data_IF_012427501638
#
_entry.id   IF_012427501638
#
_cell.length_a   1.000
_cell.length_b   1.000
_cell.length_c   1.000
_cell.angle_alpha   90.00
_cell.angle_beta   90.00
_cell.angle_gamma   90.00
#
_symmetry.space_group_name_H-M   'P 1'
#
loop_
_entity.id
_entity.type
_entity.pdbx_description
1 polymer ?
#
# COMPACT_ATOMS: atom_id res chain seq x y z
N UNK A 1 -53.37 -68.36 -71.30
CA UNK A 1 -52.13 -67.74 -70.92
C UNK A 1 -51.72 -67.22 -69.65
N UNK A 2 -51.72 -67.66 -68.75
CA UNK A 2 -51.42 -67.66 -67.33
C UNK A 2 -50.12 -67.28 -66.88
N UNK A 3 -50.23 -65.74 -66.38
CA UNK A 3 -48.78 -65.17 -66.04
C UNK A 3 -48.61 -65.61 -64.15
N UNK A 4 -47.92 -66.08 -63.62
CA UNK A 4 -47.75 -66.40 -62.14
C UNK A 4 -46.97 -65.25 -61.75
N UNK A 5 -47.92 -64.26 -60.79
CA UNK A 5 -46.72 -63.34 -59.67
C UNK A 5 -46.50 -64.25 -58.51
N UNK A 6 -44.94 -63.84 -58.56
CA UNK A 6 -44.42 -64.33 -57.26
C UNK A 6 -44.35 -63.32 -56.50
N UNK A 7 -44.53 -63.37 -55.05
CA UNK A 7 -44.46 -61.98 -54.35
C UNK A 7 -43.04 -62.67 -53.46
N UNK A 8 -42.00 -61.92 -53.58
CA UNK A 8 -41.13 -61.52 -52.98
C UNK A 8 -41.24 -61.10 -51.95
N UNK A 9 -40.91 -61.54 -50.56
CA UNK A 9 -41.36 -61.66 -49.10
C UNK A 9 -39.87 -60.74 -48.59
N UNK A 10 -39.58 -59.59 -48.28
CA UNK A 10 -38.55 -58.60 -47.92
C UNK A 10 -38.66 -59.08 -46.54
N UNK A 11 -37.82 -59.47 -45.42
CA UNK A 11 -37.80 -59.59 -44.47
C UNK A 11 -36.44 -58.64 -43.53
N UNK A 12 -37.45 -57.63 -42.99
CA UNK A 12 -36.52 -56.50 -42.40
C UNK A 12 -36.22 -56.68 -41.16
N UNK A 13 -34.30 -56.68 -41.20
CA UNK A 13 -33.66 -57.05 -40.00
C UNK A 13 -33.79 -55.68 -38.96
N UNK A 14 -33.84 -55.62 -37.78
CA UNK A 14 -34.44 -54.59 -36.66
C UNK A 14 -32.75 -54.27 -36.61
N UNK A 15 -32.47 -52.93 -37.46
CA UNK A 15 -30.95 -52.01 -36.92
C UNK A 15 -31.55 -51.71 -35.33
N UNK A 16 -30.33 -52.36 -34.04
CA UNK A 16 -30.36 -52.17 -32.71
C UNK A 16 -29.30 -50.66 -32.89
N UNK A 17 -30.15 -49.85 -32.22
CA UNK A 17 -29.89 -48.48 -32.41
C UNK A 17 -29.08 -48.90 -30.97
N UNK A 18 -27.47 -48.51 -31.09
CA UNK A 18 -26.83 -48.44 -29.17
C UNK A 18 -26.48 -46.93 -29.70
N UNK A 19 -27.35 -46.74 -28.55
CA UNK A 19 -27.39 -45.56 -28.06
C UNK A 19 -26.28 -45.20 -26.75
N UNK A 20 -25.09 -43.97 -27.82
CA UNK A 20 -24.20 -43.61 -26.71
C UNK A 20 -24.70 -43.37 -25.73
N UNK A 21 -24.72 -43.54 -24.59
CA UNK A 21 -24.72 -42.66 -23.60
C UNK A 21 -23.61 -41.85 -23.26
N UNK A 22 -23.42 -40.73 -23.39
CA UNK A 22 -22.58 -39.62 -23.09
C UNK A 22 -22.76 -38.95 -21.35
N UNK A 23 -22.02 -39.85 -20.89
CA UNK A 23 -22.39 -39.41 -19.40
C UNK A 23 -21.31 -37.86 -19.41
N UNK A 24 -22.08 -36.84 -19.59
CA UNK A 24 -21.84 -35.29 -19.10
C UNK A 24 -21.39 -35.54 -17.77
N UNK A 25 -20.35 -35.34 -17.66
CA UNK A 25 -19.73 -35.04 -16.55
C UNK A 25 -20.11 -33.84 -15.90
N UNK A 26 -21.13 -33.69 -14.95
CA UNK A 26 -21.79 -32.04 -14.93
C UNK A 26 -20.13 -31.93 -13.99
N UNK A 27 -19.36 -30.95 -14.52
CA UNK A 27 -18.64 -30.77 -13.01
C UNK A 27 -19.36 -29.83 -11.75
N UNK A 28 -19.92 -30.13 -10.75
CA UNK A 28 -20.39 -29.61 -9.72
C UNK A 28 -19.83 -28.45 -9.95
N UNK A 29 -19.94 -27.24 -10.26
CA UNK A 29 -19.40 -26.04 -9.42
C UNK A 29 -20.04 -26.05 -8.00
N UNK A 30 -17.91 -26.30 -7.94
CA UNK A 30 -18.89 -25.86 -6.02
C UNK A 30 -19.49 -24.85 -5.38
N UNK A 31 -20.55 -25.42 -5.11
CA UNK A 31 -21.76 -23.84 -4.62
C UNK A 31 -21.39 -23.72 -3.09
N UNK A 32 -20.95 -22.27 -3.03
CA UNK A 32 -20.96 -21.90 -1.49
C UNK A 32 -20.75 -20.68 -1.64
N UNK A 33 -19.97 -19.77 0.03
CA UNK A 33 -19.90 -18.56 -0.26
C UNK A 33 -18.61 -18.38 0.01
N UNK A 34 -17.38 -17.78 -0.68
CA UNK A 34 -16.07 -18.09 -1.07
C UNK A 34 -15.88 -17.40 0.30
N UNK A 35 -14.87 -18.26 1.32
CA UNK A 35 -13.82 -17.83 2.23
C UNK A 35 -12.82 -17.20 1.96
N UNK A 36 -12.88 -15.78 2.07
CA UNK A 36 -11.91 -14.57 1.37
C UNK A 36 -11.04 -14.32 2.50
N UNK A 37 -9.80 -14.23 2.13
CA UNK A 37 -8.99 -13.47 3.10
C UNK A 37 -9.08 -12.06 2.66
N UNK A 38 -8.64 -11.38 4.30
CA UNK A 38 -9.05 -9.63 4.23
C UNK A 38 -7.46 -9.40 4.43
N UNK A 39 -6.31 -9.09 3.81
CA UNK A 39 -5.19 -8.57 3.61
C UNK A 39 -4.91 -7.13 4.22
N UNK A 40 -4.81 -7.37 5.64
CA UNK A 40 -4.87 -5.59 5.96
C UNK A 40 -2.63 -5.50 6.03
N UNK A 41 -2.62 -4.13 5.79
CA UNK A 41 -1.27 -3.42 6.02
C UNK A 41 -1.26 -2.87 7.39
N UNK A 42 -0.43 -3.52 8.22
CA UNK A 42 -0.38 -2.65 9.42
C UNK A 42 0.89 -1.50 9.05
N UNK A 43 0.57 -0.10 10.01
CA UNK A 43 2.14 0.44 9.98
C UNK A 43 3.22 -0.09 10.22
N UNK A 44 4.10 1.26 9.08
CA UNK A 44 5.51 0.54 9.72
C UNK A 44 5.69 1.15 10.87
N UNK A 45 6.90 -0.04 11.08
CA UNK A 45 7.33 0.54 12.77
C UNK A 45 9.37 0.50 12.56
N UNK A 46 9.82 0.56 13.98
CA UNK A 46 11.57 0.68 13.81
C UNK A 46 11.92 1.20 12.74
N UNK A 47 11.46 2.72 12.45
CA UNK A 47 12.10 3.19 11.12
C UNK A 47 13.10 4.13 11.65
N UNK A 48 14.15 3.49 10.69
CA UNK A 48 15.41 4.09 11.12
C UNK A 48 16.20 4.43 9.76
N UNK A 49 17.29 5.29 9.71
CA UNK A 49 18.46 5.49 8.96
C UNK A 49 19.42 4.19 9.12
N UNK A 50 19.40 3.23 7.76
CA UNK A 50 20.72 2.20 8.61
C UNK A 50 21.64 2.78 8.00
N UNK A 51 22.97 2.04 7.76
CA UNK A 51 24.60 2.01 7.39
C UNK A 51 24.58 3.29 6.55
N UNK A 52 23.97 2.67 5.41
CA UNK A 52 23.82 4.19 4.19
C UNK A 52 22.81 4.80 4.32
N UNK A 53 22.29 5.73 3.38
CA UNK A 53 21.19 6.74 3.29
C UNK A 53 20.26 6.35 2.91
N UNK A 54 20.09 4.76 3.20
CA UNK A 54 18.73 3.86 3.37
C UNK A 54 18.09 4.18 4.54
N UNK A 55 16.08 4.42 4.40
CA UNK A 55 15.78 4.31 5.24
C UNK A 55 14.91 2.81 5.56
N UNK A 56 15.37 2.25 6.72
CA UNK A 56 15.00 1.24 6.95
C UNK A 56 13.89 0.54 7.77
N UNK A 57 12.88 -0.16 8.20
CA UNK A 57 11.60 -0.44 8.63
C UNK A 57 10.85 -1.68 8.54
N UNK A 58 10.53 -1.88 9.84
CA UNK A 58 9.56 -3.45 9.52
C UNK A 58 8.39 -2.93 9.25
N UNK A 59 7.70 -4.17 8.68
CA UNK A 59 6.34 -4.02 8.31
C UNK A 59 5.61 -5.20 8.36
N UNK A 60 4.25 -5.52 8.34
CA UNK A 60 3.70 -6.29 8.87
C UNK A 60 2.22 -6.44 8.15
N UNK A 61 2.14 -7.37 7.50
CA UNK A 61 0.87 -7.95 6.74
C UNK A 61 0.01 -8.58 7.45
N UNK A 62 -1.68 -8.70 7.88
CA UNK A 62 -2.17 -9.93 8.06
C UNK A 62 -3.64 -9.96 7.72
N UNK A 63 -3.98 -11.09 8.25
CA UNK A 63 -5.22 -11.52 7.31
C UNK A 63 -6.18 -11.60 8.34
N UNK A 64 -7.13 -10.95 8.22
CA UNK A 64 -8.50 -10.49 8.72
C UNK A 64 -9.66 -11.05 8.00
N UNK A 65 -9.85 -12.00 7.45
CA UNK A 65 -10.70 -12.45 6.77
C UNK A 65 -11.37 -13.66 7.19
N UNK A 66 -12.46 -14.41 6.23
CA UNK A 66 -13.56 -14.93 6.57
C UNK A 66 -12.29 -16.53 6.33
N UNK A 67 -11.37 -16.66 5.52
CA UNK A 67 -10.26 -18.13 5.35
C UNK A 67 -9.07 -17.41 5.41
N UNK A 68 -8.22 -18.45 4.90
CA UNK A 68 -6.73 -18.51 4.73
C UNK A 68 -6.32 -17.84 3.63
N UNK A 69 -5.02 -16.60 2.96
CA UNK A 69 -4.61 -16.81 2.26
C UNK A 69 -3.73 -17.98 2.09
N UNK A 70 -4.19 -18.40 0.92
CA UNK A 70 -2.92 -19.70 0.53
C UNK A 70 -2.74 -20.03 -0.65
N UNK A 71 -1.08 -19.70 -0.95
CA UNK A 71 -0.98 -19.86 -2.11
C UNK A 71 -0.30 -21.14 -2.35
N UNK A 72 -0.48 -21.74 -3.92
CA UNK A 72 0.04 -23.14 -4.15
C UNK A 72 0.56 -22.76 -5.75
N UNK A 73 1.93 -23.37 -5.58
CA UNK A 73 2.56 -23.44 -6.69
C UNK A 73 1.89 -24.80 -7.99
N UNK A 74 1.78 -24.38 -9.33
CA UNK A 74 1.09 -24.88 -10.18
C UNK A 74 2.63 -26.13 -10.97
N UNK A 75 2.17 -25.50 -12.04
CA UNK A 75 3.08 -26.16 -12.94
C UNK A 75 4.20 -25.52 -13.05
N UNK A 76 5.47 -26.29 -13.23
CA UNK A 76 7.13 -25.44 -13.44
C UNK A 76 7.00 -24.70 -14.18
N UNK A 77 6.69 -23.73 -14.44
CA UNK A 77 7.58 -23.03 -15.90
C UNK A 77 8.93 -22.31 -16.02
N UNK A 78 9.72 -22.77 -15.46
CA UNK A 78 11.26 -22.57 -15.31
C UNK A 78 12.01 -23.18 -13.68
N UNK A 79 13.44 -23.50 -14.19
CA UNK A 79 13.89 -23.70 -12.49
C UNK A 79 13.70 -22.69 -11.34
N UNK A 80 13.63 -21.53 -11.67
CA UNK A 80 13.90 -20.34 -11.26
C UNK A 80 12.29 -19.70 -10.78
N UNK A 81 10.88 -20.13 -11.87
CA UNK A 81 9.96 -19.41 -11.36
C UNK A 81 8.58 -20.72 -11.27
N UNK A 82 8.12 -20.42 -10.97
CA UNK A 82 6.62 -21.61 -10.49
C UNK A 82 5.36 -20.64 -10.80
N UNK A 83 4.29 -20.91 -11.64
CA UNK A 83 3.00 -19.76 -11.28
C UNK A 83 2.33 -20.84 -10.43
N UNK A 84 1.75 -19.60 -9.54
CA UNK A 84 1.11 -19.71 -8.34
C UNK A 84 -0.82 -19.54 -8.70
N UNK A 85 -1.28 -20.59 -7.93
CA UNK A 85 -3.07 -20.47 -7.61
C UNK A 85 -3.21 -20.11 -6.19
N UNK A 86 -4.13 -18.97 -6.14
CA UNK A 86 -5.15 -18.86 -4.86
C UNK A 86 -6.02 -20.18 -4.73
N UNK A 87 -5.32 -21.16 -3.11
CA UNK A 87 -6.70 -22.12 -3.36
C UNK A 87 -7.92 -21.26 -2.38
N UNK A 88 -9.16 -20.90 -2.49
CA UNK A 88 -9.94 -20.78 -1.78
C UNK A 88 -11.26 -21.67 -1.37
N UNK A 89 -10.66 -21.51 0.01
CA UNK A 89 -12.11 -22.58 0.54
C UNK A 89 -13.36 -21.91 0.09
N UNK A 90 -14.53 -22.83 0.65
CA UNK A 90 -15.96 -22.54 0.02
C UNK A 90 -16.95 -23.26 1.58
N UNK A 91 -17.55 -21.98 1.83
CA UNK A 91 -18.97 -22.22 2.78
C UNK A 91 -19.24 -23.73 2.88
N UNK A 92 -19.29 -24.77 3.26
CA UNK A 92 -19.58 -25.97 3.06
C UNK A 92 -18.86 -26.72 2.92
N UNK A 93 -17.51 -26.71 1.89
CA UNK A 93 -16.68 -27.67 1.28
C UNK A 93 -16.42 -27.07 -0.17
N UNK A 94 -15.43 -27.90 -0.30
CA UNK A 94 -14.53 -27.65 -1.57
C UNK A 94 -13.35 -26.32 -1.57
N UNK A 95 -12.86 -26.22 -2.40
CA UNK A 95 -11.93 -25.28 -2.89
C UNK A 95 -12.16 -24.96 -4.33
N UNK A 96 -11.76 -23.36 -4.33
CA UNK A 96 -11.72 -22.80 -6.06
C UNK A 96 -9.99 -21.95 -5.68
N UNK A 97 -9.32 -22.44 -7.52
CA UNK A 97 -8.28 -22.28 -7.58
C UNK A 97 -8.60 -20.74 -8.69
N UNK A 98 -7.95 -19.39 -8.03
CA UNK A 98 -7.70 -18.60 -8.70
C UNK A 98 -6.24 -18.63 -8.97
N UNK A 99 -5.93 -17.79 -10.30
CA UNK A 99 -3.91 -17.18 -10.84
C UNK A 99 -4.04 -16.30 -9.79
N UNK A 100 -3.01 -16.38 -9.15
CA UNK A 100 -2.73 -14.80 -8.20
C UNK A 100 -1.03 -14.51 -8.80
N UNK A 101 0.06 -15.29 -9.63
CA UNK A 101 0.69 -14.80 -10.16
C UNK A 101 2.26 -15.76 -10.18
N UNK A 102 3.36 -15.76 -9.94
CA UNK A 102 4.33 -16.64 -9.60
C UNK A 102 5.01 -16.78 -8.26
N UNK A 103 5.76 -17.81 -8.32
CA UNK A 103 6.74 -17.99 -6.95
C UNK A 103 8.00 -17.92 -7.71
N UNK A 104 9.11 -17.02 -7.40
CA UNK A 104 10.44 -16.74 -7.73
C UNK A 104 11.53 -16.91 -7.27
N UNK A 105 12.18 -18.14 -7.50
CA UNK A 105 13.38 -18.67 -6.85
C UNK A 105 14.29 -17.50 -6.19
N UNK A 106 14.52 -17.54 -5.13
CA UNK A 106 15.78 -16.64 -4.49
C UNK A 106 16.44 -16.92 -4.27
N UNK A 107 17.89 -16.68 -4.69
CA UNK A 107 19.56 -17.80 -4.59
C UNK A 107 20.05 -17.73 -3.64
N UNK A 108 19.75 -16.34 -2.87
CA UNK A 108 20.90 -15.70 -1.19
C UNK A 108 19.70 -16.32 -0.28
N UNK A 109 18.45 -16.80 -0.57
CA UNK A 109 17.62 -17.14 0.39
C UNK A 109 17.32 -18.79 0.55
N UNK A 110 17.70 -19.49 -0.75
CA UNK A 110 17.57 -20.74 -1.20
C UNK A 110 16.43 -21.08 -0.99
N UNK A 111 15.44 -20.57 -1.19
CA UNK A 111 13.53 -20.67 -1.29
C UNK A 111 12.93 -19.98 -1.85
N UNK A 112 11.86 -20.44 -2.17
CA UNK A 112 10.87 -19.75 -3.29
C UNK A 112 10.25 -18.55 -2.75
N UNK A 113 9.97 -17.12 -3.19
CA UNK A 113 9.03 -16.09 -2.89
C UNK A 113 8.05 -15.73 -3.67
N UNK A 114 7.20 -15.19 -3.45
CA UNK A 114 5.99 -14.90 -3.97
C UNK A 114 6.00 -13.46 -4.41
N UNK A 115 6.12 -13.58 -6.15
CA UNK A 115 6.43 -11.85 -6.76
C UNK A 115 5.17 -10.90 -6.43
N UNK A 116 5.76 -9.64 -6.09
CA UNK A 116 4.74 -8.13 -6.23
C UNK A 116 3.64 -8.74 -4.86
N UNK A 117 3.86 -9.65 -3.79
CA UNK A 117 3.16 -9.28 -2.51
C UNK A 117 2.92 -8.35 -1.94
N UNK A 118 3.90 -7.06 -1.86
CA UNK A 118 3.73 -5.70 -1.34
C UNK A 118 4.91 -5.12 -1.79
N UNK A 119 4.48 -3.80 -1.91
CA UNK A 119 5.32 -2.98 -2.65
C UNK A 119 5.71 -1.61 -1.59
N UNK A 120 6.62 -1.10 -1.25
CA UNK A 120 7.04 0.43 -0.45
C UNK A 120 6.94 1.58 -1.29
N UNK A 121 6.73 2.46 -0.50
CA UNK A 121 7.06 3.78 -1.06
C UNK A 121 7.17 5.12 -0.43
N UNK A 122 7.80 5.49 -0.40
CA UNK A 122 7.94 7.21 0.53
C UNK A 122 7.97 8.57 -0.66
N UNK A 123 7.13 8.89 -0.24
CA UNK A 123 6.67 10.25 -1.32
C UNK A 123 6.73 11.36 -0.33
N UNK A 124 7.07 13.06 -0.87
CA UNK A 124 7.10 13.74 0.16
C UNK A 124 5.68 14.13 0.72
N UNK A 125 5.18 14.71 1.70
CA UNK A 125 4.08 14.50 2.13
C UNK A 125 2.53 15.75 1.43
N UNK A 126 3.45 16.57 0.81
CA UNK A 126 2.60 17.56 0.30
C UNK A 126 2.38 17.20 -0.93
N UNK A 127 1.22 17.54 -1.62
CA UNK A 127 0.35 17.28 -3.18
C UNK A 127 1.30 17.74 -4.21
N UNK A 128 2.59 18.44 -3.96
CA UNK A 128 3.22 18.59 -5.14
C UNK A 128 4.45 17.86 -5.18
N UNK A 129 3.87 16.81 -6.13
CA UNK A 129 4.86 16.17 -7.16
C UNK A 129 6.40 15.64 -6.90
N UNK A 130 6.93 15.48 -5.13
CA UNK A 130 8.10 15.35 -5.43
C UNK A 130 8.80 13.75 -5.80
N UNK A 131 9.64 13.77 -6.06
CA UNK A 131 10.45 12.01 -6.44
C UNK A 131 9.84 11.09 -5.68
N UNK A 132 8.87 10.09 -6.00
CA UNK A 132 8.61 8.98 -5.61
C UNK A 132 9.85 8.27 -5.30
N UNK A 133 10.43 7.25 -4.25
CA UNK A 133 10.92 6.44 -3.99
C UNK A 133 10.67 4.89 -3.71
N UNK A 134 10.82 3.95 -4.52
CA UNK A 134 10.35 2.83 -4.05
C UNK A 134 10.99 1.90 -3.35
N UNK A 135 10.65 1.23 -2.40
CA UNK A 135 11.47 0.29 -1.60
C UNK A 135 12.17 -1.28 -2.96
N UNK A 136 13.11 -1.53 -2.54
CA UNK A 136 13.55 -2.46 -3.02
C UNK A 136 13.07 -3.90 -2.65
N UNK A 137 12.42 -4.22 -1.93
CA UNK A 137 11.83 -5.44 -1.53
C UNK A 137 10.61 -5.82 -2.56
N UNK A 138 10.63 -6.91 -2.96
CA UNK A 138 9.17 -6.72 -4.47
C UNK A 138 8.58 -8.40 -3.75
N UNK A 139 9.78 -9.20 -3.40
CA UNK A 139 9.37 -10.54 -3.57
C UNK A 139 9.47 -11.31 -2.30
N UNK A 140 8.22 -12.28 -1.76
CA UNK A 140 7.88 -12.35 -0.07
C UNK A 140 7.77 -13.81 0.22
N UNK A 141 8.46 -14.48 1.17
CA UNK A 141 7.65 -15.89 1.18
C UNK A 141 6.84 -15.07 2.74
N UNK A 142 5.27 -15.31 1.83
CA UNK A 142 4.11 -15.34 2.95
C UNK A 142 4.10 -16.35 3.84
N UNK A 143 4.11 -16.37 5.11
CA UNK A 143 3.80 -17.13 6.52
C UNK A 143 3.40 -16.74 7.34
N UNK A 144 3.02 -17.29 8.51
CA UNK A 144 2.20 -16.98 9.35
C UNK A 144 3.39 -16.64 10.46
N UNK A 145 4.11 -15.32 10.77
CA UNK A 145 5.17 -15.09 11.68
C UNK A 145 4.52 -14.00 12.75
N UNK A 146 3.90 -13.51 12.88
CA UNK A 146 3.15 -13.07 13.87
C UNK A 146 1.52 -13.28 14.21
N UNK A 147 1.70 -13.18 15.52
CA UNK A 147 0.27 -13.08 16.22
C UNK A 147 -0.59 -11.87 16.58
N UNK A 148 -1.71 -11.77 15.22
CA UNK A 148 -2.12 -10.07 15.59
C UNK A 148 -3.55 -10.38 15.93
N UNK A 149 -4.27 -10.71 15.33
CA UNK A 149 -5.65 -11.16 16.18
C UNK A 149 -6.00 -12.67 15.69
N UNK A 150 -5.77 -13.76 17.04
CA UNK A 150 -5.95 -15.12 17.10
C UNK A 150 -7.41 -15.50 17.74
N UNK A 151 -8.56 -14.23 18.13
CA UNK A 151 -9.81 -14.62 18.41
C UNK A 151 -10.82 -14.62 17.53
N UNK A 152 -10.38 -13.94 16.17
CA UNK A 152 -11.24 -13.92 14.96
C UNK A 152 -11.70 -15.66 14.95
N UNK A 153 -13.12 -15.48 14.27
CA UNK A 153 -13.42 -16.60 13.75
C UNK A 153 -12.57 -17.69 12.60
N UNK A 154 -12.52 -18.92 12.71
CA UNK A 154 -11.74 -19.83 12.13
C UNK A 154 -9.80 -19.55 12.58
N UNK A 155 -9.65 -18.78 13.36
CA UNK A 155 -8.36 -18.32 13.31
C UNK A 155 -7.58 -19.65 14.35
N UNK A 156 -6.26 -20.02 13.96
CA UNK A 156 -5.82 -21.04 14.42
C UNK A 156 -4.88 -20.96 15.79
N UNK A 157 -5.11 -21.77 16.85
CA UNK A 157 -4.44 -21.66 17.96
C UNK A 157 -2.71 -21.32 17.31
N UNK A 158 -2.07 -21.92 16.79
CA UNK A 158 -0.92 -22.18 16.12
C UNK A 158 -0.72 -22.01 14.77
N UNK A 159 0.86 -21.72 14.59
CA UNK A 159 0.76 -20.92 12.75
C UNK A 159 0.57 -22.00 11.68
N UNK A 160 -0.11 -21.84 10.56
CA UNK A 160 -0.50 -22.60 10.16
C UNK A 160 0.76 -23.11 8.56
N UNK A 161 1.22 -21.95 8.71
CA UNK A 161 2.25 -21.88 7.67
C UNK A 161 3.35 -21.06 7.89
N UNK A 162 3.91 -21.92 8.83
CA UNK A 162 5.00 -21.61 9.30
C UNK A 162 7.02 -21.96 8.37
N UNK A 163 6.73 -21.90 7.00
CA UNK A 163 8.34 -22.70 6.47
C UNK A 163 7.52 -21.78 5.14
N UNK A 164 8.99 -21.27 4.72
CA UNK A 164 9.05 -20.85 2.70
C UNK A 164 9.10 -22.08 1.91
N UNK A 165 7.55 -23.04 2.19
CA UNK A 165 7.86 -24.31 1.38
C UNK A 165 7.52 -23.52 -0.39
N UNK A 166 7.96 -24.81 -1.27
CA UNK A 166 8.38 -24.71 -2.38
C UNK A 166 6.91 -24.70 -3.02
N UNK A 167 5.83 -25.16 -2.35
CA UNK A 167 4.86 -25.74 -2.80
C UNK A 167 3.48 -24.93 -2.41
N UNK A 168 3.24 -24.71 -1.40
CA UNK A 168 2.61 -23.71 -0.37
C UNK A 168 2.75 -23.11 0.47
N UNK A 169 2.80 -21.80 0.91
CA UNK A 169 2.90 -20.72 1.26
C UNK A 169 1.51 -19.87 1.42
N UNK A 170 1.64 -19.37 2.60
CA UNK A 170 -0.02 -19.01 2.92
C UNK A 170 0.14 -17.95 4.17
N UNK A 171 -1.34 -17.28 4.48
CA UNK A 171 -1.52 -16.75 6.16
C UNK A 171 -2.79 -17.10 6.86
N UNK A 172 -2.88 -17.87 7.80
CA UNK A 172 -3.97 -17.90 8.63
C UNK A 172 -4.87 -16.97 9.10
N UNK A 173 -5.77 -17.23 9.33
CA UNK A 173 -6.59 -16.32 9.35
C UNK A 173 -6.16 -15.96 10.95
N UNK A 174 -6.06 -14.32 11.86
CA UNK A 174 -5.58 -14.15 12.45
C UNK A 174 -4.23 -13.87 12.85
N UNK A 175 -3.61 -13.89 12.00
CA UNK A 175 -1.96 -14.38 11.77
C UNK A 175 -2.02 -13.15 10.52
N UNK A 176 -0.44 -13.01 10.74
CA UNK A 176 0.44 -11.47 10.08
C UNK A 176 1.97 -12.28 9.39
N UNK A 177 2.43 -11.47 8.79
CA UNK A 177 3.74 -11.81 8.17
C UNK A 177 4.99 -10.85 8.54
N UNK A 178 5.54 -10.98 9.49
CA UNK A 178 6.26 -9.48 9.55
C UNK A 178 7.32 -9.65 9.17
N UNK A 179 8.04 -8.37 8.33
CA UNK A 179 9.46 -8.51 7.72
C UNK A 179 10.27 -7.45 8.57
N UNK A 180 10.99 -7.79 9.64
CA UNK A 180 11.44 -6.97 10.49
C UNK A 180 12.67 -5.59 9.44
N UNK A 181 13.23 -4.77 10.41
CA UNK A 181 14.21 -3.97 9.51
C UNK A 181 15.61 -4.09 9.18
N UNK A 182 15.51 -5.27 9.61
CA UNK A 182 17.55 -5.88 9.59
C UNK A 182 17.47 -6.64 8.52
N UNK A 183 16.36 -6.92 7.57
CA UNK A 183 16.24 -8.01 6.57
C UNK A 183 16.76 -6.86 5.58
N UNK A 184 17.12 -8.00 4.40
CA UNK A 184 17.91 -7.30 3.16
C UNK A 184 16.59 -6.79 2.45
N UNK A 185 17.24 -5.80 2.17
CA UNK A 185 16.13 -5.45 0.95
C UNK A 185 14.68 -4.28 1.99
N UNK A 186 14.83 -4.47 3.49
CA UNK A 186 13.55 -4.23 3.90
C UNK A 186 13.78 -2.53 4.18
N UNK A 187 14.05 -1.88 3.18
CA UNK A 187 14.25 -0.41 3.23
C UNK A 187 14.15 0.02 1.23
N UNK A 188 13.96 1.76 1.75
CA UNK A 188 13.93 2.76 0.63
C UNK A 188 14.96 3.56 0.71
N UNK A 189 16.27 3.73 -0.57
CA UNK A 189 17.17 4.30 -0.68
C UNK A 189 16.53 6.14 -0.71
N UNK A 190 17.11 6.69 0.04
CA UNK A 190 17.06 8.35 0.29
C UNK A 190 17.72 9.14 -0.35
N UNK A 191 18.82 8.74 -0.75
CA UNK A 191 20.23 9.76 -1.55
C UNK A 191 19.23 10.62 -2.19
N UNK A 192 20.06 11.59 -2.21
CA UNK A 192 19.67 12.61 -3.17
C UNK A 192 18.06 13.30 -2.73
N UNK A 193 17.46 12.71 -1.72
CA UNK A 193 16.48 13.52 -1.01
C UNK A 193 16.07 14.60 -0.67
N UNK A 194 15.68 15.69 0.01
CA UNK A 194 16.15 16.52 0.67
C UNK A 194 15.57 16.47 2.45
N UNK A 195 15.94 17.18 2.86
CA UNK A 195 15.18 16.92 4.18
C UNK A 195 13.28 17.37 4.50
N UNK A 196 13.15 16.72 4.94
CA UNK A 196 11.54 17.33 4.33
C UNK A 196 10.52 15.93 5.54
N UNK A 197 8.96 16.19 4.85
CA UNK A 197 7.94 15.65 5.78
C UNK A 197 7.75 14.69 4.56
N UNK A 198 7.54 13.22 4.78
CA UNK A 198 7.28 12.58 4.04
C UNK A 198 6.35 11.17 4.63
N UNK A 199 5.74 10.98 3.53
CA UNK A 199 4.67 9.31 3.99
C UNK A 199 5.16 8.40 3.64
N UNK A 200 5.65 7.49 4.27
CA UNK A 200 5.97 6.41 3.87
C UNK A 200 4.91 4.53 3.63
N UNK A 201 4.57 4.70 2.77
CA UNK A 201 3.14 3.66 2.04
C UNK A 201 3.85 2.31 2.13
N UNK A 202 2.46 1.35 3.15
CA UNK A 202 2.93 -0.11 2.62
C UNK A 202 1.35 -0.41 1.53
N UNK A 203 1.86 -1.05 0.56
CA UNK A 203 1.09 -1.33 0.04
C UNK A 203 0.79 -2.94 0.04
N UNK A 204 -0.16 -3.72 0.21
CA UNK A 204 -0.42 -4.97 0.14
C UNK A 204 -1.07 -5.44 -1.10
N UNK A 205 -0.48 -6.49 -2.20
CA UNK A 205 -1.25 -6.96 -3.53
C UNK A 205 -1.32 -5.72 -4.33
N UNK A 206 -0.40 -4.78 -4.57
CA UNK A 206 0.03 -3.86 -5.51
C UNK A 206 -0.75 -3.87 -6.66
N UNK A 207 -0.09 -4.87 -7.68
CA UNK A 207 -1.01 -5.55 -8.25
C UNK A 207 -2.39 -6.09 -8.32
N UNK A 208 -3.64 -6.51 -7.78
CA UNK A 208 -4.61 -6.99 -7.47
C UNK A 208 -4.90 -8.20 -7.83
N UNK A 209 -3.51 -9.08 -7.82
CA UNK A 209 -3.89 -10.76 -8.31
C UNK A 209 -4.38 -11.38 -6.94
N UNK A 210 -4.49 -11.10 -5.74
CA UNK A 210 -5.38 -11.78 -4.81
C UNK A 210 -6.97 -11.46 -4.79
N UNK A 211 -7.50 -12.64 -4.81
CA UNK A 211 -8.60 -12.44 -3.99
C UNK A 211 -8.99 -12.62 -3.18
N UNK A 212 -9.59 -11.31 -2.46
CA UNK A 212 -10.01 -10.91 -0.72
C UNK A 212 -10.85 -10.46 -1.17
N UNK A 213 -11.79 -10.16 0.51
CA UNK A 213 -13.10 -9.50 0.52
C UNK A 213 -13.50 -8.26 0.14
N UNK A 214 -12.25 -7.55 0.34
CA UNK A 214 -11.83 -6.05 0.42
C UNK A 214 -10.47 -5.85 0.32
N UNK A 215 -10.08 -4.65 -0.49
CA UNK A 215 -8.96 -3.80 -0.20
C UNK A 215 -8.52 -2.62 -0.23
N UNK A 216 -9.89 -2.19 0.42
CA UNK A 216 -9.28 -0.73 1.72
C UNK A 216 -8.62 -0.49 2.52
N UNK A 217 -8.32 -1.43 3.01
CA UNK A 217 -7.28 -1.68 3.92
C UNK A 217 -6.04 -2.32 3.72
N UNK A 218 -5.62 -2.79 2.48
CA UNK A 218 -4.53 -2.89 2.19
C UNK A 218 -3.18 -2.02 2.17
N UNK A 219 -3.34 -0.68 2.30
CA UNK A 219 -2.68 0.27 2.54
C UNK A 219 -2.79 1.15 3.86
N UNK A 220 -1.30 0.72 4.71
CA UNK A 220 -0.88 1.98 5.30
C UNK A 220 -0.22 3.12 4.82
N UNK A 221 0.03 3.67 5.94
CA UNK A 221 0.95 4.85 5.71
C UNK A 221 1.35 5.68 6.81
N UNK A 222 2.76 6.31 7.23
CA UNK A 222 3.33 6.85 8.57
C UNK A 222 3.94 7.74 8.33
N UNK A 223 3.44 9.05 8.35
CA UNK A 223 4.14 10.27 8.30
C UNK A 223 5.02 10.41 9.02
N UNK A 224 5.97 11.11 8.21
CA UNK A 224 7.59 11.07 8.90
C UNK A 224 8.00 12.65 8.77
N UNK A 225 8.76 13.10 9.98
CA UNK A 225 9.95 14.22 9.40
C UNK A 225 11.19 13.44 9.44
N UNK A 226 11.58 13.60 8.39
CA UNK A 226 13.00 13.13 7.89
C UNK A 226 14.25 14.47 7.80
N UNK A 227 15.11 14.04 8.58
CA UNK A 227 16.52 14.79 7.94
C UNK A 227 17.42 13.70 7.37
N UNK A 228 17.65 14.01 6.28
CA UNK A 228 18.34 12.74 5.28
C UNK A 228 20.09 12.99 5.95
N UNK A 229 20.58 14.50 5.56
CA UNK A 229 21.68 15.12 6.20
C UNK A 229 21.98 14.55 7.00
N UNK A 230 21.00 14.38 8.64
CA UNK A 230 21.61 14.18 9.98
C UNK A 230 20.88 12.65 10.62
N UNK A 231 20.40 12.10 9.29
CA UNK A 231 20.12 10.99 9.25
C UNK A 231 19.17 10.45 10.44
N UNK A 232 18.03 11.77 10.54
CA UNK A 232 17.16 11.82 11.84
C UNK A 232 15.83 11.52 11.73
N UNK A 233 14.98 10.76 12.41
CA UNK A 233 13.65 9.95 11.70
C UNK A 233 12.57 10.48 12.78
N UNK A 234 11.41 11.30 12.82
CA UNK A 234 10.61 11.45 13.86
C UNK A 234 9.28 10.95 12.63
N UNK A 235 8.67 9.87 13.65
CA UNK A 235 7.18 10.06 13.09
C UNK A 235 6.00 11.07 13.98
N UNK A 236 5.81 11.52 12.96
CA UNK A 236 4.59 12.41 12.90
C UNK A 236 3.33 12.39 13.16
N UNK A 237 2.80 11.05 12.30
CA UNK A 237 2.19 10.14 12.53
C UNK A 237 2.03 8.70 12.10
N UNK A 238 1.75 7.99 13.33
CA UNK A 238 1.76 6.53 12.54
C UNK A 238 0.69 6.07 11.73
N UNK A 239 -0.36 6.64 11.74
CA UNK A 239 -1.66 5.89 10.49
C UNK A 239 -2.20 7.44 9.94
N UNK A 240 -1.59 7.86 9.17
CA UNK A 240 -1.82 9.16 7.97
C UNK A 240 -1.58 8.79 6.51
N UNK A 241 -2.74 8.51 5.88
CA UNK A 241 -2.67 7.96 4.56
C UNK A 241 -3.19 9.88 3.74
N UNK A 242 -3.46 10.51 4.45
CA UNK A 242 -4.37 11.65 4.03
C UNK A 242 -3.05 12.52 3.51
N UNK A 243 -3.27 12.79 2.26
CA UNK A 243 -2.42 13.89 1.54
C UNK A 243 -2.16 15.57 2.36
N UNK A 244 -1.44 16.03 2.53
CA UNK A 244 -1.50 17.37 3.01
C UNK A 244 -1.61 18.44 2.26
N UNK A 245 -2.25 19.73 1.73
CA UNK A 245 -2.71 20.37 1.15
C UNK A 245 -2.62 21.55 2.21
N UNK A 246 -2.24 22.61 1.32
CA UNK A 246 -2.36 23.73 1.36
C UNK A 246 -3.36 24.85 0.50
N UNK A 247 -4.59 25.28 1.31
CA UNK A 247 -5.93 25.55 0.06
C UNK A 247 -5.47 27.37 1.10
N UNK A 248 -5.66 27.81 1.92
CA UNK A 248 -5.59 29.33 2.12
C UNK A 248 -4.91 29.46 2.98
N UNK A 249 -4.06 30.95 3.18
CA UNK A 249 -3.64 31.76 4.39
C UNK A 249 -4.05 32.71 4.43
N UNK A 250 -5.05 32.88 5.93
CA UNK A 250 -5.51 34.25 6.75
C UNK A 250 -4.98 35.00 7.78
N UNK A 251 -4.34 36.40 8.28
CA UNK A 251 -4.23 37.46 7.07
C UNK A 251 -3.72 36.71 5.97
N UNK A 252 -3.95 36.95 4.74
CA UNK A 252 -2.63 36.74 3.56
C UNK A 252 -1.62 37.93 3.51
N UNK A 253 -1.52 38.94 4.33
CA UNK A 253 -1.13 40.29 4.31
C UNK A 253 -0.52 40.46 5.92
N UNK A 254 0.70 40.97 5.36
CA UNK A 254 1.32 41.59 7.12
C UNK A 254 0.96 42.88 6.48
N UNK A 255 0.30 43.51 8.21
CA UNK A 255 0.52 45.09 8.15
C UNK A 255 2.01 45.51 8.87
N UNK A 256 2.44 46.65 7.77
CA UNK A 256 3.65 47.02 8.15
C UNK A 256 4.78 46.24 8.59
N UNK A 257 6.38 46.98 8.36
CA UNK A 257 7.54 46.68 9.16
C UNK A 257 7.52 46.35 10.60
N UNK A 258 8.49 44.82 10.74
CA UNK A 258 8.46 44.10 12.16
C UNK A 258 6.87 43.53 12.58
N UNK A 259 6.11 43.81 11.89
CA UNK A 259 5.04 43.13 12.40
C UNK A 259 4.83 41.33 13.02
N UNK A 260 4.15 41.35 14.30
CA UNK A 260 3.59 40.20 14.41
C UNK A 260 2.05 40.09 13.76
N UNK A 261 2.10 38.79 13.17
CA UNK A 261 0.65 38.22 12.54
C UNK A 261 0.52 36.89 13.21
N UNK A 262 -1.03 36.68 13.81
CA UNK A 262 -1.39 35.55 13.89
C UNK A 262 -2.19 35.06 12.75
N UNK A 263 -1.39 33.67 11.97
CA UNK A 263 -2.04 33.63 10.85
C UNK A 263 -3.18 31.74 11.23
N UNK A 264 -4.17 31.86 9.94
CA UNK A 264 -4.62 30.62 9.79
C UNK A 264 -4.02 29.92 8.76
N UNK A 265 -3.51 28.69 8.70
CA UNK A 265 -3.95 27.87 7.84
C UNK A 265 -4.85 26.99 7.49
N UNK A 266 -5.66 26.83 6.20
CA UNK A 266 -6.28 25.78 6.19
C UNK A 266 -6.09 25.23 4.69
N UNK A 267 -6.23 23.75 4.72
CA UNK A 267 -6.00 22.98 4.03
C UNK A 267 -6.33 21.30 4.34
N UNK A 268 -5.86 20.07 4.20
CA UNK A 268 -5.77 19.22 4.76
C UNK A 268 -4.62 18.22 5.35
N UNK A 269 -4.92 17.29 5.87
CA UNK A 269 -3.63 16.25 6.33
C UNK A 269 -2.26 16.94 7.37
N UNK A 270 -3.12 18.14 7.96
CA UNK A 270 -2.29 18.52 9.13
C UNK A 270 -2.40 17.88 10.46
N UNK A 271 -1.35 17.61 10.68
CA UNK A 271 -1.10 16.81 12.19
C UNK A 271 -0.27 17.61 12.69
N UNK A 272 -0.16 17.43 14.41
CA UNK A 272 0.96 17.91 15.41
C UNK A 272 2.24 17.81 15.25
N UNK A 273 2.97 18.99 15.14
CA UNK A 273 4.04 19.06 14.82
C UNK A 273 4.36 19.94 13.37
N UNK A 274 3.45 19.48 12.65
CA UNK A 274 3.56 20.40 11.20
C UNK A 274 3.86 21.91 11.72
N UNK A 275 4.62 22.59 10.98
CA UNK A 275 4.72 24.61 10.71
C UNK A 275 4.73 24.85 9.60
N UNK A 276 3.69 26.29 9.06
CA UNK A 276 4.24 26.81 8.11
C UNK A 276 5.72 27.18 7.85
N UNK A 277 6.17 27.31 6.49
CA UNK A 277 7.60 27.68 6.35
C UNK A 277 7.36 28.82 5.23
N UNK A 278 8.16 29.86 4.87
CA UNK A 278 7.99 31.19 3.86
C UNK A 278 8.96 30.91 3.08
N UNK A 279 9.08 30.68 1.62
CA UNK A 279 10.24 30.78 0.53
C UNK A 279 9.63 31.79 -0.44
N UNK A 280 10.64 31.94 -1.55
CA UNK A 280 10.32 32.39 -2.79
C UNK A 280 10.33 33.96 -2.70
N UNK A 281 10.54 34.18 -1.85
CA UNK A 281 10.11 35.94 -1.27
C UNK A 281 11.62 36.24 -1.05
N UNK A 282 12.02 37.22 -1.53
CA UNK A 282 13.20 38.13 -0.57
C UNK A 282 12.87 39.54 0.08
N UNK A 283 13.57 39.96 0.67
CA UNK A 283 13.60 41.25 1.61
C UNK A 283 13.06 41.04 3.19
N UNK A 284 12.70 39.67 3.68
CA UNK A 284 12.14 39.64 4.75
C UNK A 284 12.75 38.33 5.59
N UNK A 285 12.67 37.99 6.89
CA UNK A 285 12.89 36.69 7.27
C UNK A 285 11.40 36.34 8.26
N UNK A 286 11.10 35.39 8.29
CA UNK A 286 10.20 34.73 9.24
C UNK A 286 10.86 34.16 10.11
N UNK A 287 10.20 34.48 11.80
CA UNK A 287 10.09 33.52 12.95
C UNK A 287 8.81 32.85 13.12
N UNK A 288 8.60 32.03 13.08
CA UNK A 288 7.34 31.07 13.34
C UNK A 288 7.26 30.44 14.91
N UNK A 289 6.40 30.63 15.77
CA UNK A 289 6.17 30.14 16.81
C UNK A 289 4.42 29.84 16.76
N UNK A 290 4.37 29.09 18.68
CA UNK A 290 3.27 29.02 18.94
C UNK A 290 2.26 28.36 17.73
N UNK A 291 2.53 27.47 17.03
CA UNK A 291 1.93 26.84 16.02
C UNK A 291 1.24 25.86 16.64
N UNK A 292 -0.29 25.52 16.53
CA UNK A 292 -1.18 24.92 17.02
C UNK A 292 -1.82 23.92 16.06
N UNK A 293 -1.85 22.68 15.58
CA UNK A 293 -3.32 22.07 14.97
C UNK A 293 -4.35 21.75 15.25
N UNK A 294 -5.24 23.34 14.83
CA UNK A 294 -6.57 22.92 15.64
C UNK A 294 -7.62 21.40 15.42
N UNK A 295 -7.08 21.12 14.12
CA UNK A 295 -7.59 19.90 13.44
C UNK A 295 -7.08 19.96 12.23
N UNK A 296 -7.37 18.26 11.59
CA UNK A 296 -6.36 18.36 10.21
C UNK A 296 -7.16 19.15 8.66
N UNK A 297 -7.96 19.96 9.07
CA UNK A 297 -8.00 21.01 8.22
C UNK A 297 -7.19 22.44 8.45
N UNK A 298 -7.05 22.73 9.83
CA UNK A 298 -6.68 24.29 10.27
C UNK A 298 -5.56 24.05 11.10
N UNK A 299 -4.86 24.92 10.50
CA UNK A 299 -3.24 25.31 11.34
C UNK A 299 -3.34 26.62 12.12
N UNK A 300 -2.94 26.98 13.25
CA UNK A 300 -2.38 28.47 13.81
C UNK A 300 -1.15 28.57 13.70
N UNK A 301 -0.70 29.60 13.59
CA UNK A 301 0.80 30.39 13.75
C UNK A 301 0.96 31.46 14.14
N UNK A 302 1.63 31.94 14.92
CA UNK A 302 1.98 33.63 15.32
C UNK A 302 3.43 33.61 14.50
N UNK A 303 3.25 34.23 13.58
CA UNK A 303 4.82 34.99 12.93
C UNK A 303 5.03 36.01 12.82
N UNK A 304 6.34 36.70 13.41
CA UNK A 304 6.97 37.57 13.33
C UNK A 304 7.97 37.58 12.36
N UNK A 305 7.39 38.84 11.45
CA UNK A 305 7.87 39.09 10.19
C UNK A 305 9.20 40.53 10.08
N UNK A 306 10.30 40.49 9.89
CA UNK A 306 11.54 41.10 9.87
C UNK A 306 11.51 41.27 8.44
N UNK A 307 11.31 43.02 7.79
CA UNK A 307 12.26 43.39 6.63
C UNK A 307 13.22 43.81 6.86
N UNK A 308 14.25 43.48 5.54
CA UNK A 308 15.48 44.07 6.18
C UNK A 308 15.92 45.46 4.91
N UNK A 309 14.50 46.11 4.21
CA UNK A 309 15.12 46.85 3.11
C UNK A 309 13.89 47.09 2.68
N UNK A 310 13.74 48.03 1.83
CA UNK A 310 12.83 48.45 0.45
C UNK A 310 13.18 47.30 -0.84
N UNK A 311 12.42 46.40 -0.18
CA UNK A 311 12.21 45.13 -1.48
C UNK A 311 11.71 46.11 -2.84
N UNK A 312 11.37 45.01 -3.98
CA UNK A 312 10.80 45.46 -5.15
C UNK A 312 8.87 45.10 -4.63
N UNK A 313 8.14 45.52 -5.42
CA UNK A 313 6.79 45.05 -5.03
C UNK A 313 6.71 43.32 -5.29
N UNK A 314 7.38 42.70 -5.94
CA UNK A 314 7.31 41.17 -6.35
C UNK A 314 8.23 40.22 -5.35
N UNK A 315 9.29 41.39 -4.38
CA UNK A 315 10.18 40.26 -3.08
C UNK A 315 9.18 40.13 -2.67
N UNK A 316 8.06 40.52 -1.76
CA UNK A 316 7.31 40.75 -0.88
C UNK A 316 6.44 39.78 -1.10
N UNK A 317 6.01 38.98 -1.71
CA UNK A 317 5.22 37.83 -2.33
C UNK A 317 5.54 36.38 -1.43
N UNK A 318 5.29 35.82 -0.72
CA UNK A 318 5.76 34.76 -0.58
C UNK A 318 5.34 33.44 -0.65
N UNK A 319 5.38 32.09 -0.62
CA UNK A 319 5.16 30.91 -0.72
C UNK A 319 4.80 30.47 0.86
N UNK A 320 4.13 29.69 0.82
CA UNK A 320 3.40 28.85 2.30
C UNK A 320 3.07 27.67 2.40
N UNK A 321 4.52 26.74 3.12
CA UNK A 321 4.90 25.41 2.67
C UNK A 321 4.06 24.90 4.13
N UNK A 322 3.52 23.83 4.02
CA UNK A 322 3.28 23.14 5.67
C UNK A 322 3.20 21.60 4.96
N UNK A 323 4.08 20.71 5.89
CA UNK A 323 4.31 19.13 5.70
C UNK A 323 4.44 18.75 4.12
N UNK A 324 5.42 20.15 3.36
CA UNK A 324 5.84 19.82 2.01
C UNK A 324 4.88 20.11 1.42
N UNK A 325 3.77 20.55 1.70
CA UNK A 325 2.34 20.93 0.28
C UNK A 325 2.73 22.74 0.67
N UNK A 326 2.69 23.55 -0.75
CA UNK A 326 2.74 24.63 -0.83
C UNK A 326 2.18 25.69 -1.63
N UNK A 327 1.51 26.31 -1.15
CA UNK A 327 0.25 27.26 -1.44
C UNK A 327 1.40 28.19 -2.16
N UNK A 328 1.41 28.56 -3.28
CA UNK A 328 2.24 29.91 -4.10
C UNK A 328 1.57 30.91 -3.99
N UNK A 329 2.37 32.44 -3.46
CA UNK A 329 2.01 34.02 -3.80
C UNK A 329 0.77 33.48 -2.50
N UNK A 330 0.80 32.82 -1.17
CA UNK A 330 -0.32 32.94 0.22
C UNK A 330 -0.15 33.85 0.72
N UNK A 331 1.22 34.72 1.08
CA UNK A 331 1.05 35.78 2.27
C UNK A 331 2.62 36.96 1.15
N UNK A 332 1.90 38.10 1.91
CA UNK A 332 2.11 39.31 1.05
C UNK A 332 3.08 40.20 2.31
N UNK A 333 3.98 40.35 2.38
CA UNK A 333 4.87 42.07 3.19
C UNK A 333 4.31 42.78 2.51
N UNK A 334 3.49 44.02 3.54
CA UNK A 334 3.13 45.00 2.81
C UNK A 334 4.20 45.88 4.13
N UNK A 335 5.00 46.35 3.33
CA UNK A 335 5.85 47.83 3.88
C UNK A 335 5.15 49.29 4.37
N UNK A 336 4.18 49.38 4.25
CA UNK A 336 3.21 50.84 3.97
C UNK A 336 3.72 52.00 3.24
#
# INVERSE_FOLDING_TARGET
MLIRNRSIALTAVPLALLGIITLSQQSNAATGDLLLPNLKALPATNIAFGSVNDLRFSTTSWNAGAGPLILKAGTTSSPTSQNVDQEIALEGGGTVLRNAGDFVWHPTHSHFHFEGYARYTIQPAGASGGSERIGQKTTFCVMDTTRVNTTLPGAPAIAGYSTCGSQTQGMSVGWGDTYGSSLSGQSVDMTGMPDGDYRLYIDIDPYHRLSESTREDNQSCVLLRLSVTRRTVTVLNPNDCTATTVSAVAPAVSSGLNATVQITVTGTGFVTGMKPTFTNGIGSTFTVSSVVVVNPQTLTAKVVVKTKSASRATDRVWDVTVGGATLANAFTVNTG
#
